data_IF_912677755967
#
_entry.id   IF_912677755967
#
_cell.length_a   1.000
_cell.length_b   1.000
_cell.length_c   1.000
_cell.angle_alpha   90.00
_cell.angle_beta   90.00
_cell.angle_gamma   90.00
#
_symmetry.space_group_name_H-M   'P 1'
#
loop_
_entity.id
_entity.type
_entity.pdbx_description
1 polymer ?
#
# COMPACT_ATOMS: atom_id res chain seq x y z
N UNK A 1 -19.77 22.10 -3.10
CA UNK A 1 -19.45 19.92 -2.79
C UNK A 1 -18.08 20.20 -4.05
N UNK A 2 -16.86 19.60 -3.55
CA UNK A 2 -15.65 19.26 -3.58
C UNK A 2 -15.70 18.27 -5.30
N UNK A 3 -17.21 17.73 -5.45
CA UNK A 3 -17.03 17.00 -6.72
C UNK A 3 -17.16 18.59 -7.62
N UNK A 4 -18.68 19.19 -7.81
CA UNK A 4 -18.68 20.23 -8.38
C UNK A 4 -17.22 21.04 -9.01
N UNK A 5 -16.49 21.55 -7.78
CA UNK A 5 -15.00 22.19 -8.01
C UNK A 5 -14.47 20.94 -9.29
N UNK A 6 -14.56 20.30 -9.23
CA UNK A 6 -13.47 19.68 -9.93
C UNK A 6 -14.36 19.70 -11.40
N UNK A 7 -15.45 19.62 -11.21
CA UNK A 7 -16.48 19.08 -12.93
C UNK A 7 -16.24 20.73 -13.43
N UNK A 8 -16.27 21.41 -12.84
CA UNK A 8 -16.33 23.13 -13.05
C UNK A 8 -14.72 23.26 -14.02
N UNK A 9 -13.54 22.98 -12.79
CA UNK A 9 -12.39 22.99 -13.35
C UNK A 9 -12.05 22.05 -14.69
N UNK A 10 -12.65 21.23 -14.72
CA UNK A 10 -12.30 20.08 -16.00
C UNK A 10 -13.05 20.77 -17.09
N UNK A 11 -14.14 21.75 -16.83
CA UNK A 11 -15.23 22.35 -17.93
C UNK A 11 -14.34 24.03 -18.48
N UNK A 12 -13.37 24.14 -17.57
CA UNK A 12 -12.85 25.59 -18.29
C UNK A 12 -12.65 25.33 -18.88
N UNK A 13 -12.28 26.71 -19.64
CA UNK A 13 -11.72 27.17 -21.12
C UNK A 13 -10.73 28.15 -21.20
N UNK A 14 -10.85 29.10 -20.39
CA UNK A 14 -10.12 30.25 -20.45
C UNK A 14 -8.19 29.41 -20.09
N UNK A 15 -8.15 28.28 -19.30
CA UNK A 15 -6.86 27.78 -18.96
C UNK A 15 -7.12 26.12 -19.23
N UNK A 16 -6.62 25.70 -20.25
CA UNK A 16 -6.19 24.11 -20.19
C UNK A 16 -6.13 23.43 -18.36
N UNK A 17 -6.89 23.14 -17.86
CA UNK A 17 -7.38 22.04 -16.81
C UNK A 17 -8.04 20.72 -16.92
N UNK A 18 -6.95 19.68 -16.67
CA UNK A 18 -6.81 18.57 -16.79
C UNK A 18 -6.96 17.92 -15.54
N UNK A 19 -8.08 17.32 -15.00
CA UNK A 19 -8.69 16.49 -14.11
C UNK A 19 -9.04 15.36 -14.38
N UNK A 20 -7.79 14.10 -14.05
CA UNK A 20 -7.53 12.81 -13.85
C UNK A 20 -8.17 11.84 -12.29
N UNK A 21 -9.20 11.66 -12.84
CA UNK A 21 -9.93 10.41 -11.41
C UNK A 21 -8.95 8.89 -11.62
N UNK A 22 -8.66 8.29 -10.63
CA UNK A 22 -8.57 6.91 -10.67
C UNK A 22 -9.20 6.42 -9.47
N UNK A 23 -9.92 5.31 -9.66
CA UNK A 23 -11.00 4.55 -8.58
C UNK A 23 -10.77 3.34 -9.09
N UNK A 24 -11.27 2.30 -8.02
CA UNK A 24 -11.27 0.76 -8.40
C UNK A 24 -13.15 0.90 -8.79
N UNK A 25 -13.43 -0.20 -9.85
CA UNK A 25 -14.25 -0.34 -10.60
C UNK A 25 -15.61 -0.50 -9.71
N UNK A 26 -15.28 -1.35 -7.97
CA UNK A 26 -16.55 -0.95 -7.25
C UNK A 26 -17.43 0.46 -7.27
N UNK A 27 -16.08 0.97 -7.21
CA UNK A 27 -16.89 2.23 -6.49
C UNK A 27 -17.69 3.28 -8.09
N UNK A 28 -17.17 2.83 -8.95
CA UNK A 28 -17.64 3.73 -10.08
C UNK A 28 -19.31 4.07 -9.88
N UNK A 29 -20.15 2.91 -9.49
CA UNK A 29 -21.52 3.12 -9.26
C UNK A 29 -21.57 4.74 -8.21
N UNK A 30 -21.05 4.84 -7.27
CA UNK A 30 -20.57 5.97 -6.78
C UNK A 30 -20.97 7.55 -7.37
N UNK A 31 -20.68 7.05 -8.48
CA UNK A 31 -20.43 8.71 -9.13
C UNK A 31 -21.81 8.47 -9.71
N UNK A 32 -22.93 7.75 -9.75
CA UNK A 32 -24.31 8.50 -10.31
C UNK A 32 -24.84 9.32 -9.20
N UNK A 33 -24.31 9.37 -8.13
CA UNK A 33 -25.11 10.23 -6.73
C UNK A 33 -24.76 11.91 -7.54
N UNK A 34 -23.82 11.94 -8.36
CA UNK A 34 -23.57 13.51 -9.21
C UNK A 34 -23.93 13.21 -10.29
N UNK A 35 -24.64 13.95 -10.68
CA UNK A 35 -25.30 13.83 -12.06
C UNK A 35 -24.20 14.56 -13.19
N UNK A 36 -23.68 15.59 -12.79
CA UNK A 36 -22.51 16.65 -13.64
C UNK A 36 -21.60 15.87 -13.71
N UNK A 37 -20.92 14.74 -12.35
CA UNK A 37 -19.72 14.16 -12.43
C UNK A 37 -20.02 12.52 -13.55
N UNK A 38 -20.84 11.70 -13.20
CA UNK A 38 -21.64 10.86 -14.00
C UNK A 38 -21.69 10.89 -15.89
N UNK A 39 -21.94 12.18 -16.20
CA UNK A 39 -21.82 12.27 -17.58
C UNK A 39 -20.81 12.80 -18.18
N UNK A 40 -19.43 13.32 -17.03
CA UNK A 40 -18.38 13.64 -17.03
C UNK A 40 -17.31 12.22 -17.54
N UNK A 41 -17.61 11.21 -16.46
CA UNK A 41 -17.09 10.12 -16.53
C UNK A 41 -17.40 9.28 -17.33
N UNK A 42 -18.75 9.04 -17.87
CA UNK A 42 -18.90 8.85 -19.43
C UNK A 42 -18.56 9.29 -20.55
N UNK A 43 -18.25 10.46 -20.56
CA UNK A 43 -17.67 10.67 -21.66
C UNK A 43 -15.82 10.63 -21.68
N UNK A 44 -15.09 10.14 -20.46
CA UNK A 44 -13.75 10.57 -20.83
C UNK A 44 -13.04 9.66 -19.78
N UNK A 45 -14.00 8.32 -19.52
CA UNK A 45 -13.80 7.02 -19.17
C UNK A 45 -12.40 5.79 -19.45
N UNK A 46 -11.64 5.50 -18.85
CA UNK A 46 -10.82 4.52 -19.35
C UNK A 46 -10.92 3.60 -18.48
N UNK A 47 -11.58 2.51 -18.90
CA UNK A 47 -11.30 0.89 -18.21
C UNK A 47 -10.06 -0.05 -18.22
N UNK A 48 -8.77 0.49 -17.40
CA UNK A 48 -7.82 -0.36 -17.13
C UNK A 48 -8.05 -2.01 -16.74
N UNK A 49 -7.66 -2.77 -18.10
CA UNK A 49 -8.10 -4.39 -18.41
C UNK A 49 -6.79 -4.88 -17.10
N UNK A 50 -7.24 -6.03 -16.56
CA UNK A 50 -6.44 -6.54 -16.10
C UNK A 50 -5.19 -7.46 -16.20
N UNK A 51 -4.19 -7.13 -15.22
CA UNK A 51 -2.62 -7.80 -16.15
C UNK A 51 -3.09 -9.21 -15.66
N UNK A 52 -2.80 -9.30 -17.61
CA UNK A 52 -2.90 -10.91 -18.06
C UNK A 52 -1.34 -11.45 -17.87
N UNK A 53 -1.01 -12.57 -18.15
CA UNK A 53 -0.07 -13.52 -17.23
C UNK A 53 1.63 -12.72 -18.39
N UNK A 54 1.46 -12.73 -18.91
CA UNK A 54 2.63 -11.92 -19.76
C UNK A 54 3.02 -10.45 -18.97
N UNK A 55 2.19 -10.19 -19.00
CA UNK A 55 1.70 -8.68 -18.27
C UNK A 55 2.35 -8.33 -16.55
N UNK A 56 2.18 -9.45 -16.04
CA UNK A 56 2.29 -9.81 -14.84
C UNK A 56 3.79 -10.54 -14.46
N UNK A 57 4.40 -11.09 -15.51
CA UNK A 57 5.65 -11.43 -15.58
C UNK A 57 6.63 -9.92 -15.78
N UNK A 58 5.87 -8.92 -17.08
CA UNK A 58 7.04 -7.53 -16.84
C UNK A 58 7.16 -6.85 -15.57
N UNK A 59 5.75 -6.55 -14.71
CA UNK A 59 5.81 -6.08 -13.73
C UNK A 59 6.88 -7.03 -13.10
N UNK A 60 6.90 -8.14 -13.22
CA UNK A 60 7.83 -8.79 -11.91
C UNK A 60 9.22 -8.86 -12.09
N UNK A 61 9.60 -8.62 -13.62
CA UNK A 61 11.18 -8.62 -13.86
C UNK A 61 11.54 -7.15 -14.08
N UNK A 62 10.32 -6.35 -14.72
CA UNK A 62 11.25 -5.24 -15.21
C UNK A 62 11.50 -4.64 -13.75
N UNK A 63 11.32 -4.21 -12.90
CA UNK A 63 11.82 -3.26 -11.76
C UNK A 63 12.87 -3.73 -10.82
N UNK A 64 13.27 -5.60 -11.18
CA UNK A 64 14.37 -6.17 -10.60
C UNK A 64 15.73 -5.67 -11.66
N UNK A 65 15.39 -5.55 -13.27
CA UNK A 65 15.95 -5.24 -14.04
C UNK A 65 16.67 -3.84 -14.09
N UNK A 66 15.73 -3.05 -13.85
CA UNK A 66 15.98 -1.71 -13.61
C UNK A 66 16.93 -1.05 -12.14
N UNK A 67 17.00 -2.25 -11.32
CA UNK A 67 17.61 -1.92 -10.10
C UNK A 67 19.08 -3.10 -10.30
N UNK A 68 19.31 -3.31 -11.68
CA UNK A 68 20.65 -3.89 -11.77
C UNK A 68 21.08 -5.15 -11.61
N UNK A 69 19.60 -5.62 -11.13
CA UNK A 69 19.53 -7.21 -10.28
C UNK A 69 18.82 -8.17 -12.03
N UNK A 70 19.02 -9.30 -11.87
CA UNK A 70 18.65 -10.64 -12.44
C UNK A 70 17.93 -11.03 -11.56
N UNK A 71 16.58 -11.71 -12.28
CA UNK A 71 15.21 -12.96 -11.34
C UNK A 71 15.78 -14.22 -11.98
N UNK A 72 15.42 -15.08 -11.41
CA UNK A 72 16.27 -16.71 -11.67
C UNK A 72 14.28 -16.87 -12.27
N UNK A 73 13.97 -17.75 -13.89
CA UNK A 73 12.96 -17.56 -14.58
C UNK A 73 11.84 -18.97 -13.38
N UNK A 74 13.04 -19.60 -12.36
CA UNK A 74 11.44 -20.79 -12.36
C UNK A 74 11.01 -19.67 -10.76
N UNK A 75 11.81 -18.31 -10.07
CA UNK A 75 11.01 -17.79 -9.49
C UNK A 75 10.11 -16.69 -10.10
N UNK A 76 9.74 -16.48 -11.16
CA UNK A 76 8.94 -15.79 -12.06
C UNK A 76 7.55 -17.15 -12.05
N UNK A 77 8.43 -17.88 -12.46
CA UNK A 77 7.25 -19.10 -12.33
C UNK A 77 6.27 -19.10 -11.18
N UNK A 78 6.90 -19.14 -10.11
CA UNK A 78 6.94 -19.07 -8.51
C UNK A 78 5.73 -18.19 -8.50
N UNK A 79 6.25 -16.81 -8.10
CA UNK A 79 5.15 -15.60 -8.48
C UNK A 79 4.06 -15.30 -9.09
N UNK A 80 4.01 -16.09 -10.00
CA UNK A 80 3.16 -16.03 -10.90
C UNK A 80 1.83 -16.84 -10.62
N UNK A 81 2.21 -18.15 -10.39
CA UNK A 81 1.90 -19.22 -9.53
C UNK A 81 0.81 -18.66 -8.66
N UNK A 82 1.29 -17.98 -7.18
CA UNK A 82 1.19 -17.86 -6.20
C UNK A 82 0.11 -16.97 -6.16
N UNK A 83 0.43 -15.64 -7.57
CA UNK A 83 -0.37 -14.58 -7.45
C UNK A 83 -1.61 -14.97 -7.92
N UNK A 84 -2.08 -15.89 -8.64
CA UNK A 84 -3.15 -16.69 -8.82
C UNK A 84 -4.00 -15.60 -9.94
N UNK A 85 -5.22 -15.35 -9.98
CA UNK A 85 -6.34 -14.54 -10.60
C UNK A 85 -6.79 -13.14 -10.16
N UNK A 86 -6.29 -13.06 -8.45
CA UNK A 86 -6.74 -12.49 -7.32
C UNK A 86 -6.21 -11.06 -7.62
N UNK A 87 -6.60 -10.06 -7.48
CA UNK A 87 -6.66 -8.53 -7.95
C UNK A 87 -5.61 -8.02 -7.09
N UNK A 88 -6.31 -8.87 -5.80
CA UNK A 88 -6.25 -7.86 -4.68
C UNK A 88 -4.60 -8.37 -3.99
N UNK A 89 -4.36 -9.31 -5.01
CA UNK A 89 -2.80 -10.06 -4.31
C UNK A 89 -1.83 -9.34 -5.28
N UNK A 90 -1.94 -8.10 -5.99
CA UNK A 90 -0.82 -6.94 -6.31
C UNK A 90 -0.05 -6.52 -5.55
N UNK A 91 -0.80 -5.76 -4.79
CA UNK A 91 0.04 -4.92 -3.53
C UNK A 91 0.68 -6.21 -2.77
N UNK A 92 0.44 -6.93 -2.08
CA UNK A 92 0.92 -8.44 -1.27
C UNK A 92 2.04 -8.61 -2.43
N UNK A 93 2.51 -8.72 -3.91
CA UNK A 93 2.91 -9.32 -4.57
C UNK A 93 4.55 -8.11 -4.25
N UNK A 94 3.75 -6.83 -4.45
CA UNK A 94 4.88 -6.40 -4.58
C UNK A 94 5.63 -5.60 -3.12
N UNK A 95 4.48 -6.04 -2.04
CA UNK A 95 5.62 -6.06 -0.58
C UNK A 95 6.62 -7.49 -1.04
N UNK A 96 6.30 -8.12 -1.21
CA UNK A 96 6.84 -9.49 -1.08
C UNK A 96 8.16 -9.64 -1.75
N UNK A 97 8.09 -9.16 -3.04
CA UNK A 97 9.17 -8.66 -3.97
C UNK A 97 10.00 -7.36 -3.68
N UNK A 98 9.65 -6.50 -3.14
CA UNK A 98 10.23 -5.53 -1.91
C UNK A 98 11.31 -6.24 -1.19
N UNK A 99 10.93 -7.04 -0.15
CA UNK A 99 11.48 -7.79 0.63
C UNK A 99 12.36 -9.00 0.67
N UNK A 100 11.90 -9.31 -0.54
CA UNK A 100 12.67 -10.72 -1.78
C UNK A 100 14.02 -9.76 -1.90
N UNK A 101 13.88 -8.65 -2.61
CA UNK A 101 14.72 -7.69 -2.89
C UNK A 101 15.97 -7.39 -2.10
N UNK A 102 15.39 -6.41 -0.94
CA UNK A 102 16.09 -6.05 0.39
C UNK A 102 17.26 -7.50 1.00
N UNK A 103 16.48 -8.71 1.05
CA UNK A 103 17.58 -9.75 1.70
C UNK A 103 17.94 -10.11 0.70
N UNK A 104 18.31 -10.14 -0.68
CA UNK A 104 19.03 -10.16 -1.75
C UNK A 104 20.02 -9.24 -2.26
N UNK A 105 19.94 -8.20 -1.72
CA UNK A 105 21.08 -7.22 -1.70
C UNK A 105 21.59 -7.17 -0.35
N UNK A 106 20.80 -7.42 0.86
CA UNK A 106 22.12 -7.86 2.06
C UNK A 106 22.84 -8.68 1.79
N UNK A 107 22.51 -10.29 1.01
CA UNK A 107 23.03 -11.51 1.12
C UNK A 107 23.38 -11.72 -0.29
N UNK A 108 23.28 -11.76 -1.44
CA UNK A 108 23.99 -11.92 -2.65
C UNK A 108 25.42 -11.91 -2.74
N UNK A 109 25.97 -13.12 -3.64
CA UNK A 109 27.16 -13.11 -4.71
C UNK A 109 27.01 -12.34 -5.87
N UNK A 110 28.44 -12.06 -6.64
CA UNK A 110 28.59 -11.50 -7.30
C UNK A 110 27.57 -12.49 -8.74
N UNK A 111 27.58 -12.06 -9.44
CA UNK A 111 26.30 -12.84 -10.55
C UNK A 111 25.08 -13.83 -10.07
N UNK A 112 25.10 -13.60 -8.83
CA UNK A 112 23.78 -14.44 -8.20
C UNK A 112 22.32 -13.82 -8.66
N UNK A 113 21.27 -14.51 -9.02
CA UNK A 113 20.27 -13.37 -9.47
C UNK A 113 19.57 -14.06 -8.23
N UNK A 114 18.04 -13.26 -8.32
CA UNK A 114 17.16 -13.23 -7.40
C UNK A 114 16.75 -14.40 -7.07
N UNK A 115 16.44 -15.74 -6.22
CA UNK A 115 16.31 -16.92 -6.48
C UNK A 115 14.89 -17.20 -5.10
N UNK A 116 14.90 -18.28 -5.30
CA UNK A 116 13.75 -19.26 -4.16
C UNK A 116 14.46 -18.26 -2.90
N UNK A 117 15.65 -19.21 -2.57
CA UNK A 117 16.27 -18.62 -1.23
C UNK A 117 16.01 -17.17 -0.71
N UNK A 118 16.26 -16.67 -1.54
CA UNK A 118 15.67 -15.43 -1.07
C UNK A 118 14.20 -14.64 -0.59
N UNK A 119 13.24 -15.19 -1.59
CA UNK A 119 11.91 -15.41 -1.81
C UNK A 119 11.29 -16.29 -0.34
N UNK A 120 11.77 -17.50 0.06
CA UNK A 120 11.18 -18.15 1.36
C UNK A 120 11.92 -17.74 2.09
N UNK A 121 13.16 -17.10 2.80
CA UNK A 121 13.84 -16.16 3.67
C UNK A 121 12.69 -14.98 4.44
N UNK A 122 12.35 -14.56 3.30
CA UNK A 122 11.23 -13.46 3.55
C UNK A 122 9.23 -13.77 3.68
N UNK A 123 9.27 -15.53 3.84
CA UNK A 123 7.92 -15.89 4.15
C UNK A 123 7.35 -16.35 3.01
N UNK A 124 7.46 -15.35 1.70
CA UNK A 124 7.02 -15.53 0.33
C UNK A 124 6.07 -14.38 0.72
N UNK A 125 5.06 -14.54 -0.97
CA UNK A 125 3.34 -13.62 -0.85
C UNK A 125 2.32 -14.35 0.55
N UNK A 126 2.70 -15.28 1.52
CA UNK A 126 1.61 -15.73 2.51
C UNK A 126 2.37 -15.16 3.61
N UNK A 127 3.43 -14.78 3.75
CA UNK A 127 3.87 -14.52 5.54
C UNK A 127 4.67 -13.07 5.16
N UNK A 128 5.10 -12.70 4.17
CA UNK A 128 6.38 -11.47 4.22
C UNK A 128 5.87 -10.18 4.71
N UNK A 129 4.20 -9.77 4.67
CA UNK A 129 3.86 -9.04 5.41
C UNK A 129 3.85 -9.25 6.39
N UNK A 130 3.53 -10.04 6.95
CA UNK A 130 3.16 -10.25 8.67
C UNK A 130 4.40 -10.51 9.67
N UNK A 131 5.44 -10.82 8.74
CA UNK A 131 6.69 -11.42 9.16
C UNK A 131 7.28 -9.92 9.24
N UNK A 132 7.48 -9.20 7.86
CA UNK A 132 7.74 -7.38 8.28
C UNK A 132 7.09 -6.52 9.69
N UNK A 133 5.60 -6.93 9.81
CA UNK A 133 5.17 -6.31 10.78
C UNK A 133 5.85 -6.66 12.05
N UNK A 134 5.98 -7.74 11.95
CA UNK A 134 5.98 -8.81 13.44
C UNK A 134 7.88 -8.22 13.65
N UNK A 135 8.92 -7.95 12.91
CA UNK A 135 10.30 -7.21 12.63
C UNK A 135 10.11 -5.89 13.16
N UNK A 136 9.15 -4.83 12.34
CA UNK A 136 9.03 -3.92 13.16
C UNK A 136 8.38 -3.74 14.39
N UNK A 137 7.67 -4.55 14.78
CA UNK A 137 6.62 -4.58 15.91
C UNK A 137 8.10 -5.05 17.18
N UNK A 138 8.95 -5.65 16.79
CA UNK A 138 9.89 -6.31 17.81
C UNK A 138 11.14 -5.13 18.17
N UNK A 139 11.24 -4.00 17.16
CA UNK A 139 12.08 -2.82 17.12
C UNK A 139 11.45 -2.18 18.53
N UNK A 140 9.95 -2.48 19.19
CA UNK A 140 9.53 -2.05 20.48
C UNK A 140 10.48 -2.25 21.15
N UNK A 141 10.83 -0.97 22.52
CA UNK A 141 11.61 -0.88 23.08
C UNK A 141 11.39 -1.98 24.76
N UNK A 142 9.84 -1.71 24.63
CA UNK A 142 8.83 -2.15 26.02
C UNK A 142 7.83 -3.04 25.24
N UNK A 143 7.54 -4.00 26.51
CA UNK A 143 6.32 -4.99 26.47
C UNK A 143 4.78 -3.72 26.54
N UNK A 144 5.39 -2.65 27.08
CA UNK A 144 4.21 -1.60 27.23
C UNK A 144 3.86 -0.92 25.62
N UNK A 145 5.31 -0.57 24.91
CA UNK A 145 5.04 0.12 23.71
C UNK A 145 4.95 -1.04 22.86
N UNK A 146 4.76 -2.10 22.80
CA UNK A 146 4.32 -3.56 21.68
C UNK A 146 2.91 -3.32 22.19
N UNK A 147 1.94 -3.32 23.42
CA UNK A 147 0.58 -2.86 23.45
C UNK A 147 -0.06 -1.68 22.98
N UNK A 148 0.41 -0.85 23.32
CA UNK A 148 0.17 0.38 22.53
C UNK A 148 -0.05 0.10 20.99
N UNK A 149 1.38 -0.30 20.22
CA UNK A 149 1.32 -0.08 18.57
C UNK A 149 0.02 -1.64 18.53
N UNK A 150 -0.15 -2.39 19.21
CA UNK A 150 -1.50 -3.31 19.09
C UNK A 150 -2.57 -2.30 18.92
N UNK A 151 -2.97 -1.67 20.01
CA UNK A 151 -4.46 -1.21 20.13
C UNK A 151 -4.27 0.01 19.14
N UNK A 152 -3.09 0.65 18.80
CA UNK A 152 -3.22 1.82 17.62
C UNK A 152 -3.44 1.22 16.18
N UNK A 153 -3.09 0.11 16.17
CA UNK A 153 -3.26 -0.81 14.75
C UNK A 153 -5.14 -1.27 14.73
N UNK A 154 -5.33 -1.57 16.11
CA UNK A 154 -6.55 -1.99 16.28
C UNK A 154 -7.79 -0.74 15.67
N UNK A 155 -7.32 0.59 16.23
CA UNK A 155 -7.86 1.80 16.38
C UNK A 155 -7.77 2.39 14.82
N UNK A 156 -7.35 2.06 13.64
CA UNK A 156 -7.21 2.56 12.77
C UNK A 156 -7.40 1.24 11.41
N UNK A 157 -8.53 0.18 12.55
CA UNK A 157 -9.12 -1.08 11.65
C UNK A 157 -10.30 -0.67 12.20
N UNK A 158 -11.34 -0.91 11.09
CA UNK A 158 -12.61 -1.25 11.69
C UNK A 158 -12.97 -2.52 10.66
N UNK A 159 -14.45 -3.27 10.89
CA UNK A 159 -15.18 -4.56 10.45
C UNK A 159 -15.86 -4.11 9.13
N UNK A 160 -15.90 -4.16 8.03
CA UNK A 160 -16.77 -3.97 7.03
C UNK A 160 -17.61 -4.86 6.70
N UNK A 161 -18.65 -4.50 6.32
CA UNK A 161 -20.47 -5.30 6.09
C UNK A 161 -20.25 -6.82 5.98
N UNK A 162 -18.97 -7.12 4.91
CA UNK A 162 -18.42 -8.48 4.78
C UNK A 162 -17.62 -8.97 5.78
N UNK A 163 -17.48 -8.68 6.88
CA UNK A 163 -16.73 -8.53 8.16
C UNK A 163 -14.84 -8.62 8.11
N UNK A 164 -15.06 -8.36 6.68
CA UNK A 164 -13.16 -7.82 6.35
C UNK A 164 -12.89 -6.34 7.02
N UNK A 165 -11.34 -6.86 7.52
CA UNK A 165 -11.00 -5.90 8.17
C UNK A 165 -10.64 -4.05 6.95
N UNK A 166 -11.43 -3.37 7.22
CA UNK A 166 -11.18 -2.37 6.43
C UNK A 166 -10.36 -1.11 6.93
N UNK A 167 -9.64 0.01 6.36
CA UNK A 167 -8.89 0.89 7.27
C UNK A 167 -10.05 1.92 7.78
N UNK A 168 -10.14 2.22 8.93
CA UNK A 168 -10.32 3.33 9.26
C UNK A 168 -9.25 4.76 9.37
N UNK A 169 -9.75 5.68 8.84
CA UNK A 169 -8.88 7.12 8.67
C UNK A 169 -9.26 7.61 10.07
N UNK A 170 -7.95 8.04 10.75
CA UNK A 170 -8.32 8.34 12.02
C UNK A 170 -6.89 9.63 12.34
N UNK A 171 -7.39 11.04 13.17
CA UNK A 171 -6.56 12.10 13.31
C UNK A 171 -5.83 11.51 14.52
N UNK A 172 -4.79 12.29 14.79
CA UNK A 172 -3.46 11.72 16.04
C UNK A 172 -4.46 12.00 16.91
N UNK A 173 -4.97 12.76 17.04
CA UNK A 173 -5.69 13.95 18.47
C UNK A 173 -6.56 12.53 18.51
N UNK A 174 -7.33 11.94 17.43
CA UNK A 174 -8.51 10.90 18.10
C UNK A 174 -7.63 9.68 18.40
N UNK A 175 -6.54 9.35 17.95
CA UNK A 175 -5.63 7.97 18.36
C UNK A 175 -5.40 8.27 19.76
N UNK A 176 -4.98 9.16 20.34
CA UNK A 176 -3.75 9.20 21.55
C UNK A 176 -5.65 9.43 22.64
N UNK A 177 -6.79 9.70 22.03
CA UNK A 177 -8.10 9.53 23.14
C UNK A 177 -8.00 8.28 23.07
N UNK A 178 -8.18 7.50 21.65
CA UNK A 178 -8.63 6.07 21.93
C UNK A 178 -8.21 5.31 22.44
N UNK A 179 -6.65 5.52 22.23
CA UNK A 179 -5.39 4.25 22.85
C UNK A 179 -4.80 4.81 24.38
N UNK A 180 -5.47 6.02 24.64
CA UNK A 180 -5.18 6.29 26.22
C UNK A 180 -3.81 6.74 26.18
N UNK A 181 -3.17 6.92 25.30
CA UNK A 181 -1.47 7.58 25.68
C UNK A 181 -1.02 8.60 24.81
N UNK A 182 -0.06 9.30 25.22
CA UNK A 182 0.58 10.96 25.02
C UNK A 182 1.03 10.88 23.51
N UNK A 183 0.82 11.59 22.76
CA UNK A 183 1.18 12.08 21.31
C UNK A 183 2.67 11.66 20.96
N UNK A 184 3.64 11.79 21.92
CA UNK A 184 4.78 11.55 21.98
C UNK A 184 4.81 9.71 21.73
N UNK A 185 4.21 9.46 22.14
CA UNK A 185 4.27 8.01 21.90
C UNK A 185 3.75 7.19 20.82
N UNK A 186 2.17 7.81 20.85
CA UNK A 186 1.67 7.78 19.63
C UNK A 186 2.47 7.88 18.12
N UNK A 187 3.19 9.31 18.01
CA UNK A 187 3.78 10.08 16.92
C UNK A 187 4.93 8.88 16.64
N UNK A 188 6.02 8.55 18.01
CA UNK A 188 6.97 7.70 17.62
C UNK A 188 6.81 6.34 17.25
N UNK A 189 5.57 5.85 17.69
CA UNK A 189 5.13 4.31 16.66
C UNK A 189 4.75 4.62 15.72
N UNK A 190 3.93 5.56 15.46
CA UNK A 190 3.60 5.85 13.55
C UNK A 190 4.88 6.07 12.76
N UNK A 191 6.05 7.25 12.93
CA UNK A 191 7.08 7.26 12.68
C UNK A 191 7.84 5.58 12.34
N UNK A 192 7.59 5.39 13.41
CA UNK A 192 8.66 3.44 13.05
C UNK A 192 7.70 2.80 11.73
N UNK A 193 6.58 2.75 11.73
CA UNK A 193 5.45 2.23 11.13
C UNK A 193 5.89 2.85 9.28
N UNK A 194 6.13 3.94 9.34
CA UNK A 194 6.38 5.20 8.10
C UNK A 194 7.47 5.34 7.77
N UNK A 195 8.51 4.59 7.92
CA UNK A 195 10.08 4.61 7.50
C UNK A 195 10.32 3.80 5.96
N UNK A 196 10.91 5.09 5.34
CA UNK A 196 11.59 3.97 4.35
C UNK A 196 11.57 2.86 4.36
N UNK A 197 11.24 2.17 3.25
CA UNK A 197 10.95 0.55 2.85
C UNK A 197 9.91 -0.06 4.27
N UNK A 198 9.46 0.97 5.01
CA UNK A 198 8.63 -0.15 6.00
C UNK A 198 7.37 0.61 5.84
N UNK A 199 6.91 1.16 5.32
CA UNK A 199 5.43 2.19 4.45
C UNK A 199 4.04 1.25 4.77
N UNK A 200 4.03 1.27 5.90
CA UNK A 200 2.56 0.76 6.69
C UNK A 200 1.17 1.83 7.00
N UNK A 201 2.15 2.73 7.82
CA UNK A 201 1.57 4.18 7.91
C UNK A 201 1.59 5.06 6.59
N UNK A 202 0.57 6.06 6.48
CA UNK A 202 1.07 7.11 5.74
C UNK A 202 0.25 8.71 6.88
N UNK A 203 0.87 9.62 6.45
CA UNK A 203 2.00 9.97 5.37
C UNK A 203 2.74 9.48 5.73
N UNK A 204 3.80 9.70 4.30
CA UNK A 204 5.37 9.67 4.66
C UNK A 204 6.11 9.90 5.55
N UNK A 205 7.35 9.89 5.84
CA UNK A 205 8.25 10.56 6.93
C UNK A 205 8.55 11.87 7.22
N UNK A 206 9.11 12.26 5.75
CA UNK A 206 8.82 13.73 5.63
C UNK A 206 8.13 14.65 5.66
N UNK A 207 6.76 14.14 5.77
CA UNK A 207 5.42 14.94 6.54
C UNK A 207 5.67 14.98 7.56
N UNK A 208 5.85 16.25 8.45
CA UNK A 208 6.06 16.36 9.86
C UNK A 208 4.13 16.23 10.17
N UNK A 209 4.09 15.25 11.31
CA UNK A 209 2.93 15.11 11.73
C UNK A 209 2.07 16.02 12.93
N UNK A 210 0.63 16.65 12.45
CA UNK A 210 0.01 17.55 13.44
C UNK A 210 -0.99 16.65 14.46
N UNK A 211 -2.05 17.25 15.09
CA UNK A 211 -3.24 16.77 15.21
C UNK A 211 -4.07 16.00 14.61
N UNK A 212 -4.22 17.02 13.85
CA UNK A 212 -5.02 16.92 13.03
C UNK A 212 -4.56 15.88 11.72
N UNK A 213 -3.16 15.66 11.39
CA UNK A 213 -2.91 14.43 10.61
C UNK A 213 -4.09 13.21 10.84
N UNK A 214 -4.39 12.81 9.52
CA UNK A 214 -5.41 11.32 9.25
C UNK A 214 -4.16 10.43 8.80
N UNK A 215 -4.01 9.25 9.77
CA UNK A 215 -3.00 8.05 9.55
C UNK A 215 -3.78 6.82 8.78
#
# INVERSE_FOLDING_TARGET
>A
SFVKILVEAARQQELSVYVVLTMRSDFFGDCSQFEELAEAVNKGEYLVPRLNRENKKIAIDGPVRVGGGEIAPRLVQRLLNDLGDDPDQLPILQHALMRTWDHWLADHKEGEPLDFRHYEATGGMTQALSRHADEVLAEAGSEEEKELTRRLFQALTEKGPDNRGIRRPTSIEELCVIVAAEKSDVTKIIDRFRKPGCTFLMPPVEVELSEDTVI
#
